data_IF_593015743772
#
_entry.id   IF_593015743772
#
_cell.length_a   1.000
_cell.length_b   1.000
_cell.length_c   1.000
_cell.angle_alpha   90.00
_cell.angle_beta   90.00
_cell.angle_gamma   90.00
#
_symmetry.space_group_name_H-M   'P 1'
#
loop_
_entity.id
_entity.type
_entity.pdbx_description
1 polymer ?
#
# COMPACT_ATOMS: atom_id res chain seq x y z
N UNK A 1 5.44 -3.52 -27.73
CA UNK A 1 5.10 -3.26 -26.02
C UNK A 1 3.33 -3.07 -25.91
N UNK A 2 2.94 -4.13 -25.29
CA UNK A 2 1.11 -4.55 -25.19
C UNK A 2 1.35 -4.38 -23.56
N UNK A 3 0.61 -2.98 -23.38
CA UNK A 3 0.43 -2.93 -21.99
C UNK A 3 -0.59 -1.99 -21.59
N UNK A 4 -1.35 -1.45 -20.49
CA UNK A 4 -2.31 -0.24 -19.55
C UNK A 4 -1.80 0.68 -20.09
N UNK A 5 -0.23 0.50 -19.96
CA UNK A 5 1.02 1.75 -20.21
C UNK A 5 0.31 2.65 -21.90
N UNK A 6 0.40 1.51 -22.85
CA UNK A 6 0.22 2.02 -24.15
C UNK A 6 -1.35 2.77 -24.42
N UNK A 7 -1.96 1.94 -23.73
CA UNK A 7 -3.49 2.56 -24.24
C UNK A 7 -3.67 4.25 -23.16
N UNK A 8 -2.95 4.35 -21.73
CA UNK A 8 -2.88 5.32 -21.26
C UNK A 8 -2.27 6.75 -22.21
N UNK A 9 -0.48 6.08 -22.73
CA UNK A 9 -0.39 7.25 -23.80
C UNK A 9 -1.20 7.46 -25.21
N UNK A 10 -1.80 6.59 -25.80
CA UNK A 10 -2.37 6.85 -26.72
C UNK A 10 -4.08 8.34 -26.74
N UNK A 11 -4.37 7.71 -25.10
CA UNK A 11 -5.50 8.64 -24.76
C UNK A 11 -4.80 9.80 -24.35
N UNK A 12 -3.56 9.96 -23.72
CA UNK A 12 -3.27 11.28 -23.40
C UNK A 12 -2.58 11.94 -24.27
N UNK A 13 -2.19 11.35 -25.41
CA UNK A 13 -1.93 11.68 -26.91
C UNK A 13 -2.88 12.30 -27.43
N UNK A 14 -4.05 11.35 -27.16
CA UNK A 14 -5.28 11.77 -28.06
C UNK A 14 -5.95 13.90 -27.20
N UNK A 15 -5.87 13.93 -26.36
CA UNK A 15 -5.93 15.16 -25.14
C UNK A 15 -5.29 15.97 -25.22
N UNK A 16 -4.00 16.33 -25.55
CA UNK A 16 -2.39 16.85 -26.15
C UNK A 16 -3.36 17.58 -27.68
N UNK A 17 -3.61 16.30 -28.40
CA UNK A 17 -3.90 17.08 -29.78
C UNK A 17 -5.19 18.08 -29.53
N UNK A 18 -6.16 17.26 -28.94
CA UNK A 18 -7.22 18.51 -29.11
C UNK A 18 -7.04 19.72 -28.04
N UNK A 19 -6.40 19.39 -27.19
CA UNK A 19 -6.05 20.38 -26.42
C UNK A 19 -5.01 22.10 -26.91
N UNK A 20 -4.26 21.34 -27.91
CA UNK A 20 -3.58 22.21 -28.44
C UNK A 20 -1.89 22.29 -27.57
N UNK A 21 -1.87 21.34 -26.50
CA UNK A 21 -0.91 21.12 -25.66
C UNK A 21 0.51 20.27 -26.59
N UNK A 22 1.67 21.22 -26.69
CA UNK A 22 2.96 20.51 -27.07
C UNK A 22 3.02 19.01 -26.81
N UNK A 23 3.55 17.81 -27.62
CA UNK A 23 3.53 16.96 -27.43
C UNK A 23 5.04 16.49 -27.17
N UNK A 24 5.31 16.57 -26.00
CA UNK A 24 6.71 16.44 -25.48
C UNK A 24 6.58 15.66 -24.07
N UNK A 25 7.73 15.31 -23.39
CA UNK A 25 7.94 14.51 -22.43
C UNK A 25 7.29 15.20 -21.54
N UNK A 26 7.66 16.75 -21.11
CA UNK A 26 7.38 17.38 -20.06
C UNK A 26 5.80 17.78 -19.98
N UNK A 27 5.24 17.92 -20.79
CA UNK A 27 3.80 18.08 -20.66
C UNK A 27 3.03 16.70 -20.72
N UNK A 28 3.25 15.24 -21.17
CA UNK A 28 2.60 14.14 -20.99
C UNK A 28 2.91 13.92 -19.15
N UNK A 29 4.08 13.79 -18.97
CA UNK A 29 4.24 13.81 -17.32
C UNK A 29 3.24 14.68 -16.98
N UNK A 30 3.12 15.85 -16.95
CA UNK A 30 2.08 16.88 -16.55
C UNK A 30 0.89 16.69 -16.76
N UNK A 31 0.18 15.93 -17.63
CA UNK A 31 -1.01 14.96 -18.06
C UNK A 31 -1.06 13.67 -17.41
N UNK A 32 0.07 13.12 -17.28
CA UNK A 32 -0.19 12.07 -16.44
C UNK A 32 -0.21 12.21 -15.09
N UNK A 33 0.25 13.29 -14.72
CA UNK A 33 0.15 13.61 -12.96
C UNK A 33 -1.03 14.12 -12.43
N UNK A 34 -1.41 15.05 -13.56
CA UNK A 34 -2.70 15.69 -13.41
C UNK A 34 -4.19 14.43 -13.78
N UNK A 35 -4.03 13.58 -14.32
CA UNK A 35 -4.79 11.82 -14.50
C UNK A 35 -4.76 11.51 -13.02
N UNK A 36 -3.56 11.15 -12.11
CA UNK A 36 -3.65 10.71 -11.31
C UNK A 36 -3.57 11.17 -9.74
N UNK A 37 -3.69 12.85 -10.04
CA UNK A 37 -4.20 13.27 -9.06
C UNK A 37 -5.87 13.60 -8.85
N UNK A 38 -6.24 13.45 -10.05
CA UNK A 38 -8.37 13.01 -9.81
C UNK A 38 -8.39 11.52 -9.22
N UNK A 39 -7.21 10.83 -9.39
CA UNK A 39 -7.96 9.46 -8.54
C UNK A 39 -7.40 9.69 -7.28
N UNK A 40 -6.73 10.56 -6.89
CA UNK A 40 -5.73 10.33 -5.75
C UNK A 40 -5.88 12.20 -5.32
N UNK A 41 -7.14 12.84 -5.19
CA UNK A 41 -7.32 13.88 -4.68
C UNK A 41 -6.93 14.86 -3.67
N UNK A 42 -5.82 13.96 -2.78
CA UNK A 42 -5.19 14.74 -1.57
C UNK A 42 -4.92 13.67 -0.90
N UNK A 43 -4.25 13.88 0.22
CA UNK A 43 -3.28 12.82 1.22
C UNK A 43 -4.51 12.47 1.93
N UNK A 44 -5.67 12.62 2.23
CA UNK A 44 -6.58 12.22 3.24
C UNK A 44 -7.27 11.15 2.48
N UNK A 45 -7.80 11.37 0.89
CA UNK A 45 -8.11 10.42 0.52
C UNK A 45 -7.13 9.32 0.28
N UNK A 46 -5.89 9.42 0.01
CA UNK A 46 -5.02 8.33 -0.28
C UNK A 46 -5.13 7.23 1.08
N UNK A 47 -4.70 8.41 2.62
CA UNK A 47 -5.23 7.42 3.27
C UNK A 47 -6.24 6.47 4.05
N UNK A 48 -7.56 7.57 3.86
CA UNK A 48 -8.60 6.74 4.18
C UNK A 48 -9.01 5.70 3.01
N UNK A 49 -8.38 5.59 1.46
CA UNK A 49 -8.48 4.36 0.97
C UNK A 49 -7.39 3.71 1.43
N UNK A 50 -5.81 3.44 1.61
CA UNK A 50 -5.32 2.67 2.21
C UNK A 50 -5.79 1.91 3.77
N UNK A 51 -6.47 2.35 4.39
CA UNK A 51 -6.58 1.97 5.77
C UNK A 51 -7.92 1.10 5.83
N UNK A 52 -9.06 1.55 4.17
CA UNK A 52 -9.90 0.58 4.21
C UNK A 52 -9.70 -0.45 3.94
N UNK A 53 -8.36 -0.41 2.86
CA UNK A 53 -7.34 -1.88 2.56
C UNK A 53 -6.99 -2.72 3.63
N UNK A 54 -6.70 -2.35 4.40
CA UNK A 54 -5.71 -3.28 5.44
C UNK A 54 -6.15 -4.41 6.36
N UNK A 55 -5.39 -5.08 6.40
CA UNK A 55 -6.01 -6.74 7.36
C UNK A 55 -5.88 -6.06 8.38
N UNK A 56 -6.67 -6.39 9.29
CA UNK A 56 -7.34 -5.52 10.67
C UNK A 56 -6.40 -6.12 11.26
N UNK A 57 -5.96 -6.67 11.65
CA UNK A 57 -4.92 -6.71 12.57
C UNK A 57 -3.80 -5.47 12.37
N UNK A 58 -3.02 -5.10 11.26
CA UNK A 58 -2.65 -4.20 11.07
C UNK A 58 -3.58 -2.96 11.23
N UNK A 59 -4.45 -2.64 10.87
CA UNK A 59 -5.54 -1.65 10.98
C UNK A 59 -5.80 -1.44 12.33
N UNK A 60 -5.81 -2.48 13.55
CA UNK A 60 -6.22 -2.23 14.93
C UNK A 60 -4.52 -1.19 15.08
N UNK A 61 -4.02 -1.88 14.79
CA UNK A 61 -2.30 -1.07 15.33
C UNK A 61 -1.86 0.20 14.90
N UNK A 62 -2.53 0.92 13.99
CA UNK A 62 -1.94 1.71 13.18
C UNK A 62 -3.64 3.13 13.03
N UNK A 63 -4.75 2.36 13.38
CA UNK A 63 -6.21 3.30 13.18
C UNK A 63 -6.36 4.51 14.87
N UNK A 64 -5.46 3.98 15.33
CA UNK A 64 -5.55 5.18 16.72
C UNK A 64 -4.91 6.49 16.59
N UNK A 65 -4.17 6.19 15.69
CA UNK A 65 -3.08 7.75 14.96
C UNK A 65 -3.48 8.34 14.16
N UNK A 66 -3.44 9.58 14.18
CA UNK A 66 -3.91 10.85 13.05
C UNK A 66 -2.03 10.54 12.13
N UNK A 67 -2.51 10.41 10.44
CA UNK A 67 -1.99 10.41 9.55
C UNK A 67 -1.99 11.93 9.28
N UNK A 68 -0.70 12.85 8.73
CA UNK A 68 -1.23 13.70 8.10
C UNK A 68 -0.44 13.57 6.33
N UNK A 69 0.00 12.76 5.94
CA UNK A 69 0.35 12.48 5.24
C UNK A 69 0.28 10.63 5.00
N UNK A 70 0.41 9.98 3.55
CA UNK A 70 0.04 8.79 3.45
C UNK A 70 1.37 7.75 3.59
N UNK A 71 2.49 8.84 3.23
CA UNK A 71 4.27 8.31 3.54
C UNK A 71 4.47 8.15 4.99
N UNK A 72 3.62 8.45 5.87
CA UNK A 72 3.81 8.11 7.50
C UNK A 72 2.84 6.94 7.69
N UNK A 73 1.77 7.07 7.16
CA UNK A 73 0.98 5.66 7.24
C UNK A 73 1.35 4.82 6.59
N UNK A 74 1.91 4.98 6.06
CA UNK A 74 2.94 3.29 5.26
C UNK A 74 4.10 3.07 5.77
N UNK A 75 4.75 4.19 6.41
CA UNK A 75 5.91 3.86 7.09
C UNK A 75 5.07 3.00 8.73
N UNK A 76 4.75 3.69 9.24
CA UNK A 76 3.74 2.95 10.01
C UNK A 76 3.03 1.35 10.23
N UNK A 77 2.50 1.10 8.75
CA UNK A 77 2.27 0.08 8.56
C UNK A 77 3.06 -1.34 8.48
N UNK A 78 4.28 -0.45 7.84
CA UNK A 78 5.71 -1.51 8.08
C UNK A 78 5.98 -2.04 9.57
N UNK A 79 6.14 -0.97 10.30
CA UNK A 79 6.66 -1.03 11.78
C UNK A 79 5.71 -2.16 12.37
N UNK A 80 4.47 -1.96 11.88
CA UNK A 80 3.33 -2.88 12.60
C UNK A 80 3.05 -4.43 12.23
N UNK A 81 3.52 -4.38 10.51
CA UNK A 81 3.58 -5.58 10.28
C UNK A 81 4.96 -6.73 10.56
N UNK A 82 6.16 -5.80 10.92
CA UNK A 82 7.07 -6.56 11.13
C UNK A 82 6.91 -7.14 13.10
N UNK A 83 6.37 -6.63 13.47
CA UNK A 83 6.11 -6.16 15.34
C UNK A 83 5.32 -7.42 15.35
N UNK A 84 4.11 -7.91 14.40
CA UNK A 84 2.96 -8.58 14.18
C UNK A 84 3.65 -9.67 14.15
N UNK A 85 4.80 -9.97 12.97
CA UNK A 85 5.11 -11.18 12.61
C UNK A 85 6.32 -11.76 13.60
N UNK A 86 6.79 -10.98 14.26
CA UNK A 86 7.68 -11.27 15.59
C UNK A 86 7.15 -12.20 16.55
N UNK A 87 5.72 -11.35 16.65
CA UNK A 87 4.86 -12.01 18.16
C UNK A 87 3.98 -13.10 17.33
N UNK A 88 3.86 -13.35 16.49
CA UNK A 88 3.69 -14.78 15.57
C UNK A 88 5.08 -15.86 15.40
N UNK A 89 5.98 -15.56 15.28
CA UNK A 89 7.26 -16.03 15.85
C UNK A 89 7.51 -17.11 16.91
N UNK A 90 7.46 -15.82 17.95
CA UNK A 90 7.20 -15.95 19.24
C UNK A 90 6.28 -17.04 20.11
N UNK A 91 5.34 -16.98 19.88
CA UNK A 91 3.75 -17.87 19.49
C UNK A 91 4.35 -19.07 18.87
N UNK A 92 5.00 -19.14 17.90
CA UNK A 92 5.07 -20.48 17.35
C UNK A 92 6.63 -21.71 18.12
N UNK A 93 7.39 -20.83 18.42
CA UNK A 93 8.65 -21.17 19.46
C UNK A 93 7.64 -22.03 20.34
N UNK A 94 6.91 -20.98 21.32
CA UNK A 94 6.38 -21.11 22.46
C UNK A 94 5.04 -22.64 22.85
N UNK A 95 4.19 -22.58 21.32
CA UNK A 95 3.67 -23.93 20.94
C UNK A 95 4.25 -25.22 20.70
N UNK A 96 5.55 -25.17 20.04
CA UNK A 96 6.75 -26.28 19.64
C UNK A 96 7.05 -26.29 21.33
N UNK A 97 7.49 -25.67 21.94
CA UNK A 97 8.15 -25.90 23.02
C UNK A 97 7.18 -26.60 24.18
N UNK A 98 5.84 -26.03 24.00
CA UNK A 98 4.37 -26.93 24.38
C UNK A 98 4.47 -28.61 24.35
N UNK A 99 4.91 -28.37 22.91
CA UNK A 99 4.67 -30.00 22.36
C UNK A 99 5.63 -30.86 22.80
N UNK A 100 6.99 -31.14 22.57
CA UNK A 100 8.16 -31.56 23.14
C UNK A 100 7.80 -31.65 24.30
N UNK A 101 7.10 -30.90 25.70
CA UNK A 101 7.10 -31.43 27.40
C UNK A 101 5.90 -32.44 27.11
N UNK A 102 4.86 -32.65 26.48
CA UNK A 102 3.67 -33.65 26.61
C UNK A 102 4.45 -34.82 26.09
N UNK A 103 5.02 -35.69 26.10
CA UNK A 103 5.46 -36.87 25.67
C UNK A 103 6.20 -37.53 27.25
N UNK A 104 5.32 -37.43 28.26
CA UNK A 104 5.69 -38.90 29.28
C UNK A 104 5.84 -40.07 28.20
N UNK A 105 7.37 -40.21 28.87
CA UNK A 105 7.90 -42.02 28.39
C UNK A 105 6.54 -42.68 28.98
N UNK A 106 5.99 -43.49 28.19
CA UNK A 106 5.70 -45.05 28.86
C UNK A 106 7.24 -45.61 28.67
N UNK A 107 7.47 -46.09 30.14
CA UNK A 107 8.37 -47.22 30.53
C UNK A 107 7.50 -48.15 31.64
#
# INVERSE_FOLDING_TARGET
MKGPDVRWWESASTLMTNQGVPRDWENSKKTFLDKQAEYAPDEKWKIDQFLFGLRGKIYHSVSQRGFTTYGELLRQCYVAENSLKKVQEEMDQYRSGLKNQGRPGNQ
#
